data_IF_239045707426
#
_entry.id   IF_239045707426
#
_cell.length_a   1.000
_cell.length_b   1.000
_cell.length_c   1.000
_cell.angle_alpha   90.00
_cell.angle_beta   90.00
_cell.angle_gamma   90.00
#
_symmetry.space_group_name_H-M   'P 1'
#
loop_
_entity.id
_entity.type
_entity.pdbx_description
1 polymer ?
#
# COMPACT_ATOMS: atom_id res chain seq x y z
N UNK A 1 9.32 -15.57 -11.95
CA UNK A 1 9.19 -14.83 -12.08
C UNK A 1 9.14 -14.42 -12.19
N UNK A 2 9.21 -14.20 -11.82
CA UNK A 2 9.32 -13.47 -11.31
C UNK A 2 8.52 -12.59 -11.13
N UNK A 3 8.18 -12.63 -11.03
CA UNK A 3 7.62 -11.27 -11.09
C UNK A 3 7.87 -10.58 -9.73
N UNK A 4 8.94 -10.53 -9.23
CA UNK A 4 8.84 -9.11 -8.03
C UNK A 4 8.35 -8.07 -8.46
N UNK A 5 7.79 -7.81 -9.85
CA UNK A 5 6.39 -7.03 -9.97
C UNK A 5 5.40 -6.96 -8.73
N UNK A 6 4.86 -5.88 -8.12
CA UNK A 6 4.06 -5.23 -7.48
C UNK A 6 2.95 -5.10 -8.44
N UNK A 7 1.88 -6.13 -8.49
CA UNK A 7 0.68 -6.12 -8.79
C UNK A 7 -0.42 -5.10 -8.09
N UNK A 8 -1.36 -4.80 -9.10
CA UNK A 8 -2.22 -3.66 -8.50
C UNK A 8 -3.38 -4.74 -7.58
N UNK A 9 -3.62 -6.14 -8.08
CA UNK A 9 -4.00 -7.00 -6.86
C UNK A 9 -3.45 -7.29 -5.46
N UNK A 10 -2.36 -7.48 -5.78
CA UNK A 10 -1.46 -7.85 -4.31
C UNK A 10 -1.04 -6.27 -3.69
N UNK A 11 -1.17 -5.46 -4.18
CA UNK A 11 -0.71 -4.42 -3.31
C UNK A 11 -2.43 -3.76 -2.52
N UNK A 12 -3.63 -4.06 -3.15
CA UNK A 12 -5.04 -4.10 -2.73
C UNK A 12 -5.09 -5.10 -1.70
N UNK A 13 -4.73 -6.34 -1.83
CA UNK A 13 -4.58 -7.69 -1.16
C UNK A 13 -4.10 -7.24 0.12
N UNK A 14 -2.85 -7.23 0.26
CA UNK A 14 -1.57 -6.60 1.44
C UNK A 14 -2.35 -5.14 2.42
N UNK A 15 -3.22 -4.19 1.59
CA UNK A 15 -4.03 -3.43 2.60
C UNK A 15 -5.12 -2.91 2.99
N UNK A 16 -5.53 -4.76 2.52
CA UNK A 16 -6.99 -4.86 2.67
C UNK A 16 -7.00 -5.12 4.10
N UNK A 17 -5.92 -5.56 5.19
CA UNK A 17 -6.08 -5.68 6.21
C UNK A 17 -5.52 -4.36 7.06
N UNK A 18 -6.07 -4.78 8.53
CA UNK A 18 -6.47 -3.20 9.38
C UNK A 18 -4.81 -3.77 10.06
N UNK A 19 -4.50 -4.84 10.25
CA UNK A 19 -2.67 -4.92 11.27
C UNK A 19 -1.86 -4.58 10.15
N UNK A 20 -2.23 -5.04 8.52
CA UNK A 20 -0.65 -4.03 7.76
C UNK A 20 -0.62 -3.17 7.45
N UNK A 21 -1.99 -2.44 7.58
CA UNK A 21 -2.30 -0.62 7.51
C UNK A 21 -1.18 -0.19 8.44
N UNK A 22 -1.27 -0.51 9.57
CA UNK A 22 -0.59 -0.14 10.97
C UNK A 22 0.30 -0.73 11.51
N UNK A 23 1.23 -1.61 10.37
CA UNK A 23 2.58 -1.70 10.06
C UNK A 23 2.96 -0.97 8.72
N UNK A 24 2.39 -0.50 8.17
CA UNK A 24 2.60 0.38 6.99
C UNK A 24 3.30 1.81 7.62
N UNK A 25 1.96 2.40 8.89
CA UNK A 25 1.67 3.48 8.94
C UNK A 25 3.03 3.58 9.76
N UNK A 26 3.41 2.59 10.97
CA UNK A 26 4.23 2.82 11.60
C UNK A 26 5.83 2.91 10.77
N UNK A 27 6.03 2.06 9.72
CA UNK A 27 7.28 2.30 8.88
C UNK A 27 7.39 3.25 8.13
N UNK A 28 6.34 3.82 7.79
CA UNK A 28 6.39 5.62 7.40
C UNK A 28 7.18 6.41 7.97
N UNK A 29 7.68 6.15 9.54
CA UNK A 29 8.01 6.84 10.28
C UNK A 29 9.76 6.69 10.29
N UNK A 30 10.07 5.46 9.83
CA UNK A 30 11.61 4.93 9.60
C UNK A 30 11.57 3.33 9.76
N UNK A 31 12.75 3.14 9.85
CA UNK A 31 12.84 1.31 9.50
C UNK A 31 13.10 1.29 10.90
N UNK A 32 12.63 -0.21 11.50
CA UNK A 32 12.51 -0.94 12.73
C UNK A 32 12.58 -2.09 12.75
N UNK A 33 12.55 -2.75 13.73
CA UNK A 33 13.01 -4.22 13.79
C UNK A 33 11.63 -4.82 14.00
N UNK A 34 11.81 -6.18 13.82
CA UNK A 34 10.67 -7.01 13.29
C UNK A 34 10.31 -7.35 14.96
N UNK A 35 11.18 -7.40 15.65
CA UNK A 35 10.69 -7.46 17.49
C UNK A 35 10.03 -6.43 17.68
N UNK A 36 10.24 -4.87 17.40
CA UNK A 36 10.02 -3.87 17.79
C UNK A 36 8.64 -3.48 17.80
N UNK A 37 8.17 -4.20 16.19
CA UNK A 37 7.27 -4.00 15.10
C UNK A 37 5.97 -4.62 15.73
N UNK A 38 6.30 -5.82 16.23
CA UNK A 38 5.38 -7.08 17.31
C UNK A 38 4.67 -6.23 18.35
N UNK A 39 5.55 -5.67 19.55
CA UNK A 39 5.09 -5.49 20.16
C UNK A 39 3.72 -4.26 20.89
N UNK A 40 3.56 -3.12 19.79
CA UNK A 40 2.35 -2.25 19.98
C UNK A 40 1.33 -3.11 19.29
N UNK A 41 1.45 -4.34 18.61
CA UNK A 41 0.34 -4.53 17.93
C UNK A 41 0.11 -5.55 18.51
N UNK A 42 0.39 -6.19 19.94
CA UNK A 42 -0.14 -7.07 20.43
C UNK A 42 -0.62 -8.72 19.87
N UNK A 43 0.00 -8.81 19.42
CA UNK A 43 0.33 -9.81 17.99
C UNK A 43 1.48 -10.59 18.03
N UNK A 44 1.07 -12.04 18.18
CA UNK A 44 3.13 -12.76 18.09
C UNK A 44 3.66 -12.42 16.68
N UNK A 45 5.00 -12.88 17.34
CA UNK A 45 5.87 -12.39 16.03
C UNK A 45 6.02 -13.08 15.08
N UNK A 46 5.61 -14.39 14.99
CA UNK A 46 5.02 -15.39 13.89
C UNK A 46 4.25 -14.91 13.13
N UNK A 47 2.97 -13.86 14.05
CA UNK A 47 1.82 -13.14 13.05
C UNK A 47 1.89 -11.68 12.50
N UNK A 48 3.34 -11.38 12.92
CA UNK A 48 3.75 -10.37 12.00
C UNK A 48 4.76 -10.86 11.43
N UNK A 49 5.77 -11.67 11.42
CA UNK A 49 6.44 -11.75 9.97
C UNK A 49 5.20 -12.80 8.93
N UNK A 50 3.88 -12.99 9.16
CA UNK A 50 3.47 -13.29 7.96
C UNK A 50 2.84 -12.42 7.55
N UNK A 51 2.69 -11.47 7.85
CA UNK A 51 2.24 -10.40 7.50
C UNK A 51 3.41 -9.57 6.62
N UNK A 52 4.11 -9.38 7.23
CA UNK A 52 5.18 -8.69 6.95
C UNK A 52 5.95 -9.45 4.91
N UNK A 53 5.83 -10.64 5.16
CA UNK A 53 6.14 -11.40 4.45
C UNK A 53 4.61 -11.23 2.71
N UNK A 54 3.50 -11.29 3.34
CA UNK A 54 2.35 -10.56 2.25
C UNK A 54 3.16 -9.20 1.73
N UNK A 55 2.99 -7.90 2.65
CA UNK A 55 3.53 -6.71 2.41
C UNK A 55 5.01 -6.79 1.11
N UNK A 56 5.60 -7.58 1.58
CA UNK A 56 7.30 -8.10 1.02
C UNK A 56 6.33 -8.63 -0.44
N UNK A 57 5.67 -9.31 -0.77
CA UNK A 57 5.55 -10.14 -1.81
C UNK A 57 4.72 -8.69 -2.71
N UNK A 58 4.07 -7.74 -1.94
CA UNK A 58 3.62 -6.77 -2.69
C UNK A 58 4.12 -5.50 -3.37
N UNK A 59 4.98 -5.73 -2.66
CA UNK A 59 6.44 -4.12 -2.88
C UNK A 59 6.09 -3.21 -2.12
N UNK A 60 5.53 -3.60 -1.02
CA UNK A 60 5.30 -2.29 -0.28
C UNK A 60 6.19 -2.69 1.23
N UNK A 61 6.81 -3.36 1.27
CA UNK A 61 7.95 -3.66 2.72
C UNK A 61 9.05 -4.34 1.79
N UNK A 62 10.00 -4.24 2.92
CA UNK A 62 11.72 -4.79 2.50
C UNK A 62 12.10 -5.08 3.42
N UNK A 63 12.97 -6.52 4.08
CA UNK A 63 13.20 -6.47 5.19
C UNK A 63 14.80 -7.33 4.85
N UNK A 64 16.05 -6.82 5.70
CA UNK A 64 17.06 -7.16 6.01
C UNK A 64 17.50 -7.42 6.99
N UNK A 65 18.47 -8.26 6.76
CA UNK A 65 18.99 -8.96 8.32
C UNK A 65 20.07 -8.08 8.22
N UNK A 66 20.48 -7.56 9.55
CA UNK A 66 21.85 -6.74 9.70
C UNK A 66 22.46 -7.84 11.31
N UNK A 67 23.23 -8.39 11.35
CA UNK A 67 23.82 -9.10 12.22
C UNK A 67 22.82 -10.29 12.51
N UNK A 68 21.97 -10.01 14.01
CA UNK A 68 21.16 -10.78 14.28
C UNK A 68 19.81 -10.01 14.08
N UNK A 69 19.85 -8.75 13.61
CA UNK A 69 18.44 -8.32 13.58
C UNK A 69 18.10 -8.09 12.50
N UNK A 70 16.82 -8.14 12.14
CA UNK A 70 16.09 -8.15 10.72
C UNK A 70 15.25 -6.55 11.23
N UNK A 71 15.47 -5.93 10.31
CA UNK A 71 14.71 -4.77 9.86
C UNK A 71 14.08 -4.63 9.18
N UNK A 72 12.64 -3.93 8.95
CA UNK A 72 11.89 -3.72 7.94
C UNK A 72 11.67 -2.09 7.84
N UNK A 73 11.65 -1.83 6.39
CA UNK A 73 11.49 -0.59 5.89
C UNK A 73 10.52 -0.33 4.99
N UNK A 74 10.07 0.64 4.44
CA UNK A 74 9.39 1.12 3.33
C UNK A 74 9.75 0.73 2.06
N UNK A 75 9.12 -0.25 0.81
CA UNK A 75 9.21 0.35 -0.13
C UNK A 75 8.59 1.05 -1.07
N UNK A 76 8.64 1.96 -1.95
CA UNK A 76 8.13 3.04 -2.35
C UNK A 76 6.78 2.39 -3.32
N UNK A 77 7.69 1.09 -4.12
CA UNK A 77 7.39 0.33 -5.14
C UNK A 77 5.85 0.51 -5.79
N UNK A 78 5.36 -0.61 -4.81
CA UNK A 78 3.68 -1.06 -4.52
C UNK A 78 2.81 0.11 -4.27
N UNK A 79 3.27 0.89 -3.56
CA UNK A 79 2.61 2.17 -2.91
C UNK A 79 2.37 2.92 -4.26
N UNK A 80 3.30 3.26 -5.33
CA UNK A 80 3.00 3.86 -6.28
C UNK A 80 2.18 3.01 -7.31
N UNK A 81 2.17 1.84 -7.34
CA UNK A 81 1.86 1.36 -8.20
C UNK A 81 0.10 1.25 -7.74
N UNK A 82 -0.48 1.60 -6.66
CA UNK A 82 -1.53 1.61 -5.79
C UNK A 82 -2.11 2.87 -6.51
N UNK A 83 -1.05 4.03 -5.80
CA UNK A 83 -1.22 5.52 -6.32
C UNK A 83 -1.63 5.47 -7.65
N UNK A 84 -1.14 5.26 -9.05
CA UNK A 84 -0.90 5.63 -10.25
C UNK A 84 -2.45 4.17 -10.34
N UNK A 85 -2.88 3.34 -10.22
CA UNK A 85 -4.40 3.14 -10.40
C UNK A 85 -5.14 4.27 -9.63
N UNK A 86 -5.58 4.65 -8.67
CA UNK A 86 -6.03 5.49 -8.00
C UNK A 86 -6.39 6.78 -8.52
N UNK A 87 -4.99 7.49 -9.24
CA UNK A 87 -4.81 8.59 -9.47
C UNK A 87 -5.52 8.13 -11.41
N UNK A 88 -5.38 7.35 -11.64
CA UNK A 88 -6.28 7.14 -13.08
C UNK A 88 -7.38 7.07 -13.42
N UNK A 89 -8.23 6.16 -12.10
CA UNK A 89 -9.51 6.33 -11.96
C UNK A 89 -10.08 8.24 -11.45
N UNK A 90 -9.59 8.08 -10.42
CA UNK A 90 -9.50 9.91 -10.14
C UNK A 90 -9.72 10.91 -11.50
N UNK A 91 -8.87 10.91 -12.32
CA UNK A 91 -8.59 11.69 -13.67
C UNK A 91 -10.10 11.38 -14.49
N UNK A 92 -10.52 10.07 -14.53
CA UNK A 92 -11.39 9.43 -15.73
C UNK A 92 -12.59 10.31 -15.56
N UNK A 93 -12.57 9.77 -13.42
CA UNK A 93 -14.45 10.14 -12.75
C UNK A 93 -14.19 11.56 -13.03
N UNK A 94 -13.25 12.47 -12.97
CA UNK A 94 -13.40 14.15 -13.14
C UNK A 94 -13.37 14.75 -14.66
N UNK A 95 -12.83 13.60 -15.47
CA UNK A 95 -13.30 13.80 -16.85
C UNK A 95 -14.94 13.87 -17.11
N UNK A 96 -15.60 12.68 -16.69
CA UNK A 96 -16.76 12.01 -16.63
C UNK A 96 -17.53 12.94 -16.24
N UNK A 97 -17.51 13.81 -14.89
CA UNK A 97 -18.24 14.85 -14.23
C UNK A 97 -17.79 15.73 -15.17
N UNK A 98 -16.70 16.62 -15.42
CA UNK A 98 -16.63 17.76 -15.91
C UNK A 98 -17.63 17.89 -17.18
N UNK A 99 -17.58 16.71 -18.21
CA UNK A 99 -18.32 16.48 -19.31
C UNK A 99 -19.83 16.86 -18.96
N UNK A 100 -20.15 15.85 -17.47
CA UNK A 100 -21.53 15.78 -17.16
C UNK A 100 -21.68 17.25 -16.55
N UNK A 101 -21.30 18.34 -16.05
CA UNK A 101 -21.51 19.67 -15.85
C UNK A 101 -21.81 19.96 -17.22
N UNK A 102 -20.71 20.23 -18.00
CA UNK A 102 -20.77 21.03 -19.63
C UNK A 102 -21.91 20.81 -20.30
N UNK A 103 -22.77 19.31 -20.28
CA UNK A 103 -24.27 18.85 -20.59
C UNK A 103 -24.99 19.86 -20.17
N UNK A 104 -25.08 19.52 -18.60
CA UNK A 104 -26.00 20.11 -18.09
C UNK A 104 -26.08 21.97 -18.10
N UNK A 105 -24.91 22.27 -18.70
CA UNK A 105 -25.25 23.51 -18.73
C UNK A 105 -25.79 24.07 -19.86
N UNK A 106 -25.36 23.19 -20.95
CA UNK A 106 -25.92 23.42 -22.21
C UNK A 106 -27.24 23.29 -22.24
N UNK A 107 -28.09 22.63 -21.58
CA UNK A 107 -29.58 22.16 -21.20
C UNK A 107 -30.16 23.12 -20.57
N UNK A 108 -29.34 24.21 -20.03
CA UNK A 108 -30.11 25.23 -18.92
C UNK A 108 -30.40 26.59 -19.75
N UNK A 109 -29.16 26.38 -20.95
CA UNK A 109 -29.37 27.54 -21.69
C UNK A 109 -30.27 27.45 -22.92
N UNK A 110 -31.39 26.35 -23.31
CA UNK A 110 -32.14 26.23 -23.78
C UNK A 110 -33.73 26.69 -22.61
#
# INVERSE_FOLDING_TARGET
MPNAKASIDRVFHALGDPTRRAIVEKLSRGPISVSLLAEPLDISLAAVVQHLQILEESGIVDTEKIGRVRTCRIRTQGLSVAEQWIDGCRKMWERRLDRLGELLAESEED
#
